data_IF_074032582751
#
_entry.id   IF_074032582751
#
_cell.length_a   1.000
_cell.length_b   1.000
_cell.length_c   1.000
_cell.angle_alpha   90.00
_cell.angle_beta   90.00
_cell.angle_gamma   90.00
#
_symmetry.space_group_name_H-M   'P 1'
#
loop_
_entity.id
_entity.type
_entity.pdbx_description
1 polymer ?
#
# COMPACT_ATOMS: atom_id res chain seq x y z
N UNK A 1 -7.10 2.77 13.31
CA UNK A 1 -5.85 1.92 13.16
C UNK A 1 -5.40 2.94 11.42
N UNK A 2 -6.26 2.44 10.76
CA UNK A 2 -5.46 3.40 9.33
C UNK A 2 -4.89 4.76 9.57
N UNK A 3 -5.51 5.66 9.98
CA UNK A 3 -5.35 7.28 10.33
C UNK A 3 -3.72 7.24 11.12
N UNK A 4 -3.23 6.13 11.72
CA UNK A 4 -2.04 6.03 12.13
C UNK A 4 -0.84 6.13 11.13
N UNK A 5 -1.07 5.87 9.93
CA UNK A 5 -0.26 6.19 8.35
C UNK A 5 -0.36 6.77 7.47
N UNK A 6 -2.14 6.95 7.27
CA UNK A 6 -2.93 7.69 6.34
C UNK A 6 -2.84 8.73 6.46
N UNK A 7 -3.39 9.15 7.80
CA UNK A 7 -3.63 10.26 8.44
C UNK A 7 -4.92 10.78 7.26
N UNK A 8 -5.05 12.02 6.99
CA UNK A 8 -6.49 12.63 6.21
C UNK A 8 -6.12 12.06 4.97
N UNK A 9 -5.23 11.60 4.53
CA UNK A 9 -4.55 11.15 2.81
C UNK A 9 -5.84 10.05 2.27
N UNK A 10 -6.72 9.58 3.22
CA UNK A 10 -7.75 8.74 2.90
C UNK A 10 -9.06 9.32 3.21
N UNK A 11 -9.84 9.45 2.60
CA UNK A 11 -11.58 9.85 2.95
C UNK A 11 -12.15 8.70 3.36
N UNK A 12 -11.85 8.53 4.27
CA UNK A 12 -12.83 6.82 5.11
C UNK A 12 -14.02 7.05 5.30
N UNK A 13 -14.63 7.90 4.65
CA UNK A 13 -16.52 8.14 4.81
C UNK A 13 -16.85 7.43 3.46
N UNK A 14 -15.93 7.40 2.45
CA UNK A 14 -16.19 6.92 1.23
C UNK A 14 -15.75 5.26 0.60
N UNK A 15 -14.65 4.82 2.30
CA UNK A 15 -14.29 3.37 2.07
C UNK A 15 -15.07 2.57 2.11
N UNK A 16 -15.35 1.16 1.65
CA UNK A 16 -16.55 0.34 1.72
C UNK A 16 -15.57 -1.02 1.90
N UNK A 17 -15.88 -1.64 3.34
CA UNK A 17 -15.11 -3.10 3.27
C UNK A 17 -16.45 -4.15 3.02
N UNK A 18 -16.34 -5.36 1.76
CA UNK A 18 -17.35 -6.13 1.41
C UNK A 18 -16.80 -7.58 1.77
N UNK A 19 -17.41 -8.20 2.72
CA UNK A 19 -17.23 -10.01 2.90
C UNK A 19 -18.23 -10.66 1.53
N UNK A 20 -17.77 -10.38 0.59
CA UNK A 20 -18.27 -10.31 -0.86
C UNK A 20 -17.25 -10.20 -2.05
N UNK A 21 -17.78 -11.04 -2.87
CA UNK A 21 -16.73 -11.61 -4.10
C UNK A 21 -16.97 -9.78 -5.01
N UNK A 22 -15.91 -9.24 -5.64
CA UNK A 22 -16.02 -8.59 -6.63
C UNK A 22 -16.90 -8.93 -8.00
N UNK A 23 -15.71 -9.79 -8.32
CA UNK A 23 -16.86 -10.44 -9.78
C UNK A 23 -16.61 -11.70 -9.64
N UNK A 24 -17.25 -12.44 -10.29
CA UNK A 24 -18.00 -14.27 -10.40
C UNK A 24 -16.97 -15.12 -9.83
N UNK A 25 -15.74 -15.11 -10.21
CA UNK A 25 -14.63 -16.03 -10.47
C UNK A 25 -13.46 -15.87 -9.02
N UNK A 26 -13.35 -14.57 -8.34
CA UNK A 26 -13.09 -14.07 -7.32
C UNK A 26 -12.42 -15.85 -6.66
N UNK A 27 -11.38 -15.95 -6.39
CA UNK A 27 -10.72 -17.21 -5.85
C UNK A 27 -10.84 -16.66 -4.10
N UNK A 28 -10.46 -17.99 -3.78
CA UNK A 28 -10.97 -17.96 -2.06
C UNK A 28 -9.37 -17.28 -1.63
N UNK A 29 -10.00 -17.06 -0.45
CA UNK A 29 -8.57 -16.09 0.26
C UNK A 29 -7.37 -14.86 -0.49
N UNK A 30 -9.01 -14.32 -1.20
CA UNK A 30 -8.46 -12.86 -2.20
C UNK A 30 -9.11 -11.82 -1.72
N UNK A 31 -8.85 -10.64 -1.96
CA UNK A 31 -9.21 -9.50 -1.45
C UNK A 31 -8.76 -8.50 -2.85
N UNK A 32 -9.57 -7.92 -3.24
CA UNK A 32 -10.04 -6.84 -4.86
C UNK A 32 -10.02 -5.83 -4.21
N UNK A 33 -9.33 -4.51 -4.56
CA UNK A 33 -9.35 -3.07 -4.25
C UNK A 33 -10.01 -2.62 -5.61
N UNK A 34 -10.16 -2.15 -6.62
CA UNK A 34 -10.73 -1.96 -7.85
C UNK A 34 -11.12 -0.11 -7.72
N UNK A 35 -11.72 0.02 -6.67
CA UNK A 35 -12.53 1.38 -6.72
C UNK A 35 -12.47 2.43 -5.58
N UNK A 36 -11.76 1.86 -4.68
CA UNK A 36 -11.75 2.76 -3.36
C UNK A 36 -12.19 2.01 -2.61
N UNK A 37 -13.02 0.74 -3.03
CA UNK A 37 -13.56 -0.07 -2.33
C UNK A 37 -13.15 -1.66 -1.93
N UNK A 38 -12.82 -2.22 -0.37
CA UNK A 38 -11.89 -3.76 -0.47
C UNK A 38 -13.11 -4.84 -0.77
N UNK A 39 -12.71 -5.65 -1.42
CA UNK A 39 -14.14 -6.83 -1.65
C UNK A 39 -12.94 -8.07 -1.54
N UNK A 40 -13.20 -8.58 0.19
CA UNK A 40 -12.47 -9.65 0.47
C UNK A 40 -13.85 -10.93 -0.13
N UNK A 41 -12.96 -12.39 0.28
CA UNK A 41 -13.47 -13.49 -0.23
C UNK A 41 -14.08 -13.79 1.32
N UNK A 42 -15.52 -14.30 1.34
CA UNK A 42 -16.29 -14.37 2.67
C UNK A 42 -15.05 -15.82 3.91
N UNK A 43 -14.44 -16.15 3.21
CA UNK A 43 -13.35 -17.15 3.48
C UNK A 43 -12.33 -16.80 4.36
N UNK A 44 -11.86 -15.51 4.21
CA UNK A 44 -10.76 -14.15 4.89
C UNK A 44 -11.64 -13.23 4.94
N UNK A 45 -12.96 -13.05 5.17
CA UNK A 45 -13.39 -11.62 5.62
C UNK A 45 -13.45 -11.32 7.13
N UNK A 46 -13.32 -10.52 7.79
CA UNK A 46 -13.53 -9.70 8.91
C UNK A 46 -14.01 -8.96 9.13
N UNK A 47 -15.13 -9.17 10.65
CA UNK A 47 -15.96 -8.03 10.65
C UNK A 47 -15.23 -6.87 11.35
N UNK A 48 -14.24 -7.05 12.10
CA UNK A 48 -13.42 -5.61 12.19
C UNK A 48 -11.73 -6.35 12.12
N UNK A 49 -11.09 -5.67 11.56
CA UNK A 49 -9.83 -5.95 11.01
C UNK A 49 -8.78 -5.50 12.21
N UNK A 50 -9.27 -4.57 13.06
CA UNK A 50 -8.63 -4.38 14.38
C UNK A 50 -8.62 -4.85 15.53
N UNK A 51 -9.26 -6.34 15.46
CA UNK A 51 -9.52 -6.90 15.95
C UNK A 51 -8.22 -8.27 15.61
N UNK A 52 -8.53 -8.52 14.29
CA UNK A 52 -6.97 -9.26 13.63
C UNK A 52 -6.16 -9.72 14.14
N UNK A 53 -5.58 -10.85 13.63
CA UNK A 53 -4.21 -11.02 13.90
C UNK A 53 -3.12 -10.13 13.35
N UNK A 54 -1.76 -9.91 13.47
CA UNK A 54 -1.01 -9.21 12.94
C UNK A 54 -0.80 -9.28 11.36
N UNK A 55 -1.04 -10.08 10.79
CA UNK A 55 -1.30 -10.72 9.18
C UNK A 55 -2.19 -10.70 8.91
N UNK A 56 -3.32 -10.50 9.36
CA UNK A 56 -4.85 -9.44 8.81
C UNK A 56 -4.93 -8.21 8.71
N UNK A 57 -4.35 -7.88 9.81
CA UNK A 57 -4.32 -6.32 10.29
C UNK A 57 -3.17 -5.82 8.46
N UNK A 58 -1.64 -6.56 8.48
CA UNK A 58 -0.78 -6.37 7.26
C UNK A 58 -1.55 -6.41 6.17
N UNK A 59 -2.49 -7.43 5.65
CA UNK A 59 -3.14 -7.99 4.38
C UNK A 59 -4.27 -6.26 4.33
N UNK A 60 -4.90 -5.66 5.47
CA UNK A 60 -6.06 -4.83 5.69
C UNK A 60 -5.13 -3.77 5.18
N UNK A 61 -3.99 -3.55 5.56
CA UNK A 61 -3.23 -2.03 5.57
C UNK A 61 -2.57 -1.93 3.77
N UNK A 62 -2.46 -3.16 3.69
CA UNK A 62 -2.06 -3.90 2.15
C UNK A 62 -2.92 -2.79 1.04
N UNK A 63 -4.26 -3.82 0.99
CA UNK A 63 -4.93 -2.97 0.62
C UNK A 63 -5.64 -1.83 0.64
N UNK A 64 -5.71 -1.41 1.87
CA UNK A 64 -5.56 0.28 2.07
C UNK A 64 -4.81 0.94 1.20
N UNK A 65 -3.32 0.70 1.11
CA UNK A 65 -2.66 1.22 0.26
C UNK A 65 -3.43 1.84 -1.29
N UNK A 66 -4.12 0.19 -1.56
CA UNK A 66 -4.53 0.38 -2.88
C UNK A 66 -6.07 1.56 -2.79
N UNK A 67 -6.55 1.72 -1.80
CA UNK A 67 -7.68 2.15 -1.70
C UNK A 67 -6.81 4.06 -1.54
N UNK A 68 -6.16 4.52 -0.91
CA UNK A 68 -4.87 5.43 -0.90
C UNK A 68 -4.78 5.84 -2.61
N UNK A 69 -4.09 4.91 -2.94
CA UNK A 69 -3.35 5.12 -4.56
C UNK A 69 -5.16 5.60 -5.31
N UNK A 70 -5.89 4.88 -5.46
CA UNK A 70 -6.75 4.95 -6.24
C UNK A 70 -7.78 6.17 -5.78
N UNK A 71 -8.07 7.01 -4.32
CA UNK A 71 -8.38 7.87 -3.78
C UNK A 71 -7.20 9.54 -4.31
N UNK A 72 -6.09 8.92 -5.10
CA UNK A 72 -5.14 9.91 -5.61
C UNK A 72 -4.94 10.09 -7.02
N UNK A 73 -6.34 9.13 -7.45
CA UNK A 73 -6.13 9.15 -9.05
C UNK A 73 -5.20 8.00 -9.65
N UNK A 74 -4.52 7.18 -8.88
CA UNK A 74 -3.80 5.90 -9.75
C UNK A 74 -4.76 5.11 -9.95
N UNK A 75 -4.37 4.41 -11.58
CA UNK A 75 -5.10 3.81 -12.29
C UNK A 75 -4.92 2.50 -11.21
N UNK A 76 -5.73 1.71 -10.46
CA UNK A 76 -5.92 0.28 -9.41
C UNK A 76 -6.61 -0.27 -10.22
N UNK A 77 -7.51 -0.29 -10.95
CA UNK A 77 -8.65 -0.86 -12.23
C UNK A 77 -7.41 -1.80 -13.06
N UNK A 78 -6.14 -1.01 -13.64
CA UNK A 78 -5.76 -1.80 -14.52
C UNK A 78 -4.15 -2.83 -13.26
N UNK A 79 -4.88 -3.26 -12.25
CA UNK A 79 -3.66 -4.15 -11.22
C UNK A 79 -3.88 -5.58 -11.55
N UNK A 80 -5.52 -5.59 -11.95
CA UNK A 80 -5.44 -7.28 -12.74
C UNK A 80 -5.42 -7.34 -14.21
N UNK A 81 -4.41 -6.27 -15.16
CA UNK A 81 -4.20 -6.81 -15.97
C UNK A 81 -2.67 -6.39 -15.82
N UNK A 82 -2.01 -5.50 -14.85
CA UNK A 82 -0.86 -5.36 -14.55
C UNK A 82 -0.23 -6.64 -14.00
N UNK A 83 -0.83 -6.99 -12.73
CA UNK A 83 -0.38 -8.73 -12.20
C UNK A 83 0.62 -9.60 -12.30
N UNK A 84 0.21 -9.78 -13.59
CA UNK A 84 1.41 -11.04 -14.16
C UNK A 84 2.76 -10.66 -14.54
N UNK A 85 2.90 -9.36 -13.82
CA UNK A 85 4.24 -8.81 -14.48
C UNK A 85 4.88 -7.68 -13.49
N UNK A 86 4.13 -7.71 -11.97
CA UNK A 86 5.09 -7.35 -10.70
C UNK A 86 4.82 -7.68 -9.69
N UNK A 87 6.26 -7.66 -9.07
CA UNK A 87 6.98 -8.45 -8.31
C UNK A 87 6.41 -7.68 -6.82
N UNK A 88 6.29 -8.11 -5.81
CA UNK A 88 5.61 -8.00 -4.92
C UNK A 88 6.84 -7.66 -3.79
N UNK A 89 8.22 -8.18 -4.27
CA UNK A 89 9.47 -8.04 -3.77
C UNK A 89 9.96 -6.72 -3.58
N UNK A 90 10.37 -6.04 -2.79
CA UNK A 90 10.78 -4.58 -2.53
C UNK A 90 12.55 -4.29 -2.22
N UNK A 91 13.60 -3.93 -2.61
CA UNK A 91 14.73 -3.64 -1.65
C UNK A 91 14.91 -1.89 -1.59
N UNK A 92 14.63 -1.91 0.00
CA UNK A 92 14.76 -0.26 0.35
C UNK A 92 16.01 -0.34 0.34
N UNK A 93 16.53 1.13 0.14
CA UNK A 93 17.86 1.58 -0.09
C UNK A 93 17.88 3.02 0.19
N UNK A 94 18.93 3.78 0.69
CA UNK A 94 18.74 5.29 1.59
C UNK A 94 18.24 6.21 0.32
N UNK A 95 18.39 6.10 -0.93
CA UNK A 95 18.70 6.93 -2.03
C UNK A 95 17.20 6.80 -3.16
N UNK A 96 16.44 5.84 -2.14
CA UNK A 96 15.21 5.44 -2.63
C UNK A 96 13.90 6.30 -2.00
N UNK A 97 13.04 6.55 -2.97
CA UNK A 97 11.45 7.09 -2.22
C UNK A 97 10.51 6.26 -2.14
N UNK A 98 9.33 6.42 -1.52
CA UNK A 98 8.41 5.25 -2.05
C UNK A 98 7.92 5.30 -3.81
N UNK A 99 7.95 6.28 -3.93
CA UNK A 99 7.66 6.33 -5.76
C UNK A 99 8.47 5.41 -6.63
N UNK A 100 9.37 5.08 -6.14
CA UNK A 100 10.34 4.49 -6.67
C UNK A 100 10.15 2.59 -7.10
N UNK A 101 8.68 2.69 -5.95
CA UNK A 101 8.31 1.12 -5.90
C UNK A 101 6.94 0.86 -6.88
N UNK A 102 6.60 0.22 -7.35
CA UNK A 102 5.55 -0.10 -8.26
C UNK A 102 4.09 -0.32 -6.95
N UNK A 103 2.98 -0.61 -7.91
CA UNK A 103 2.04 -0.17 -7.09
C UNK A 103 1.79 -1.10 -5.90
N UNK A 104 2.37 -3.17 -6.67
CA UNK A 104 1.80 -3.93 -5.32
C UNK A 104 3.41 -3.72 -4.46
N UNK A 105 4.44 -3.46 -4.52
CA UNK A 105 5.47 -2.97 -4.02
C UNK A 105 5.13 -1.86 -2.88
N UNK A 106 4.53 -1.15 -2.84
CA UNK A 106 4.19 0.17 -2.09
C UNK A 106 3.09 -0.36 -1.30
N UNK A 107 2.18 -1.44 -1.78
CA UNK A 107 1.52 -1.42 -0.63
C UNK A 107 2.43 -2.76 0.66
N UNK A 108 2.78 -3.22 0.34
CA UNK A 108 3.65 -4.35 0.96
C UNK A 108 4.58 -3.49 1.64
N UNK A 109 5.79 -2.06 0.99
CA UNK A 109 6.20 -1.67 2.19
C UNK A 109 5.12 -0.74 3.17
N UNK A 110 4.49 -0.02 3.13
CA UNK A 110 3.28 0.68 3.73
C UNK A 110 2.77 -0.62 4.80
N UNK A 111 2.30 -1.80 4.28
CA UNK A 111 1.80 -2.36 5.50
C UNK A 111 2.79 -3.19 6.29
N UNK A 112 4.37 -3.57 5.58
CA UNK A 112 5.57 -3.80 6.56
C UNK A 112 6.11 -2.76 7.65
N UNK A 113 6.07 -1.84 7.48
CA UNK A 113 6.08 -0.45 7.95
C UNK A 113 5.08 -0.10 9.67
N UNK A 114 3.45 -0.35 8.79
CA UNK A 114 2.44 -0.13 9.63
C UNK A 114 2.65 -1.19 11.01
N UNK A 115 2.99 -2.54 10.32
CA UNK A 115 3.17 -3.80 11.04
C UNK A 115 4.58 -3.29 12.02
N UNK A 116 5.17 -2.95 11.38
CA UNK A 116 7.23 -2.84 12.21
C UNK A 116 6.64 -2.10 13.33
N UNK A 117 5.93 -0.63 12.76
CA UNK A 117 6.36 0.71 13.60
C UNK A 117 5.33 0.64 15.05
N UNK A 118 3.88 -0.18 14.76
CA UNK A 118 2.92 0.15 15.62
C UNK A 118 1.87 -1.07 15.90
N UNK A 119 2.29 -2.88 14.94
CA UNK A 119 1.85 -3.63 15.72
C UNK A 119 3.41 -4.55 16.59
N UNK A 120 4.66 -3.88 15.98
CA UNK A 120 5.69 -4.41 16.45
C UNK A 120 5.51 -6.16 16.46
N UNK A 121 5.49 -6.60 15.72
CA UNK A 121 5.13 -8.07 14.82
C UNK A 121 6.17 -7.95 13.59
N UNK A 122 6.88 -7.84 13.14
CA UNK A 122 7.76 -8.33 12.86
C UNK A 122 7.93 -9.61 11.82
N UNK A 123 7.46 -10.96 12.52
CA UNK A 123 6.79 -11.89 12.33
C UNK A 123 5.41 -12.16 11.10
N UNK A 124 4.96 -11.21 10.93
CA UNK A 124 4.21 -10.77 10.38
C UNK A 124 4.64 -10.28 8.94
N UNK A 125 5.55 -9.45 8.60
CA UNK A 125 5.93 -8.53 7.75
C UNK A 125 5.76 -9.34 6.38
N UNK A 126 5.89 -8.76 5.43
CA UNK A 126 6.10 -9.48 3.91
C UNK A 126 7.27 -9.91 4.03
N UNK A 127 8.59 -9.29 3.98
CA UNK A 127 9.77 -8.46 3.89
C UNK A 127 10.52 -8.53 5.22
N UNK A 128 10.44 -9.77 5.88
CA UNK A 128 10.59 -10.45 6.96
C UNK A 128 12.50 -9.81 6.95
N UNK A 129 12.99 -9.38 6.35
CA UNK A 129 14.65 -9.21 6.09
C UNK A 129 15.11 -7.96 6.41
N UNK A 130 13.88 -6.59 6.65
CA UNK A 130 13.88 -5.61 6.87
C UNK A 130 12.87 -5.50 8.58
N UNK A 131 12.66 -6.51 9.32
CA UNK A 131 12.94 -6.55 10.56
C UNK A 131 13.51 -5.89 11.67
N UNK A 132 14.76 -5.54 11.43
CA UNK A 132 15.11 -4.63 12.39
C UNK A 132 15.60 -3.17 11.57
N UNK A 133 14.68 -2.82 10.47
CA UNK A 133 15.45 -1.43 9.64
C UNK A 133 14.43 -0.49 9.77
N UNK A 134 13.71 -0.37 10.95
CA UNK A 134 13.09 0.96 11.30
C UNK A 134 13.29 2.52 10.48
N UNK A 135 14.42 2.81 10.74
CA UNK A 135 15.21 3.95 10.83
C UNK A 135 15.43 3.98 8.47
N UNK A 136 15.47 3.14 8.26
CA UNK A 136 15.70 2.85 6.38
C UNK A 136 13.98 2.98 5.82
N UNK A 137 13.24 2.59 6.59
CA UNK A 137 11.88 2.75 6.18
C UNK A 137 11.33 3.99 6.43
N UNK A 138 11.62 4.92 7.55
CA UNK A 138 11.62 6.37 8.02
C UNK A 138 12.08 7.30 6.97
N UNK A 139 13.55 6.96 6.49
CA UNK A 139 14.19 7.37 5.06
C UNK A 139 13.73 7.41 4.26
N UNK A 140 13.17 6.11 3.37
CA UNK A 140 12.21 5.65 2.42
C UNK A 140 10.88 6.20 2.10
N UNK A 141 10.54 6.49 3.37
CA UNK A 141 9.12 7.11 3.40
C UNK A 141 9.00 8.48 3.90
N UNK A 142 10.15 9.31 3.88
CA UNK A 142 10.56 10.53 4.48
C UNK A 142 9.27 11.52 3.64
N UNK A 143 9.25 11.49 2.01
CA UNK A 143 7.89 12.43 1.58
C UNK A 143 6.76 11.97 1.91
N UNK A 144 6.45 10.35 1.93
CA UNK A 144 4.92 9.70 2.38
C UNK A 144 4.64 10.87 3.72
N UNK A 145 5.63 10.13 4.71
CA UNK A 145 5.31 10.17 6.18
C UNK A 145 5.77 12.44 6.28
N UNK A 146 5.81 13.15 6.01
CA UNK A 146 5.93 14.59 5.40
C UNK A 146 4.54 15.03 4.68
N UNK A 147 3.81 14.21 3.96
CA UNK A 147 2.45 14.90 2.90
C UNK A 147 1.95 13.75 2.28
N UNK A 148 1.46 12.74 2.78
CA UNK A 148 0.66 11.19 2.49
C UNK A 148 -0.43 11.57 1.59
N UNK A 149 -0.47 12.72 1.25
CA UNK A 149 -1.94 13.18 0.16
C UNK A 149 -1.13 13.98 -1.13
N UNK A 150 0.12 13.66 -1.17
CA UNK A 150 0.97 13.75 -2.32
C UNK A 150 0.79 12.72 -3.60
N UNK A 151 0.54 13.47 -4.45
CA UNK A 151 0.70 12.60 -5.71
C UNK A 151 2.06 12.44 -6.20
N UNK A 152 2.67 13.10 -5.49
CA UNK A 152 4.45 12.34 -5.91
C UNK A 152 5.04 11.16 -4.81
N UNK A 153 3.87 10.58 -4.22
CA UNK A 153 4.05 9.37 -3.75
C UNK A 153 3.15 8.01 -4.11
N UNK A 154 2.50 8.56 -5.56
CA UNK A 154 2.67 7.99 -6.20
C UNK A 154 3.14 6.64 -7.43
N UNK A 155 3.37 5.60 -7.37
CA UNK A 155 4.30 5.20 -8.46
C UNK A 155 5.02 5.71 -9.75
N UNK A 156 6.37 5.88 -9.52
CA UNK A 156 6.45 6.63 -10.78
C UNK A 156 6.38 6.02 -12.34
N UNK A 157 5.41 6.24 -12.52
CA UNK A 157 5.10 6.28 -14.36
C UNK A 157 5.94 7.44 -14.97
N UNK A 158 6.67 6.30 -15.99
CA UNK A 158 7.71 7.09 -17.50
C UNK A 158 7.18 8.80 -17.42
N UNK A 159 6.14 9.26 -17.80
CA UNK A 159 5.96 10.54 -17.77
C UNK A 159 6.04 11.22 -15.83
N UNK A 160 5.34 11.25 -15.14
CA UNK A 160 6.24 11.54 -13.67
C UNK A 160 7.84 11.33 -13.36
N UNK A 161 8.47 10.26 -13.78
CA UNK A 161 9.70 10.13 -13.84
C UNK A 161 10.51 11.42 -14.88
N UNK A 162 10.39 11.09 -15.95
CA UNK A 162 10.28 12.29 -16.89
C UNK A 162 10.25 13.69 -16.12
N UNK A 163 9.11 14.22 -15.53
CA UNK A 163 9.04 15.12 -14.78
C UNK A 163 9.87 15.75 -13.59
N UNK A 164 9.88 14.19 -12.52
CA UNK A 164 11.21 14.39 -11.79
C UNK A 164 12.73 14.81 -12.24
N UNK A 165 12.90 14.11 -12.97
CA UNK A 165 14.07 14.47 -13.48
C UNK A 165 14.46 15.86 -13.67
N UNK A 166 13.72 16.54 -14.69
CA UNK A 166 13.59 17.66 -15.25
C UNK A 166 13.75 18.60 -13.89
N UNK A 167 12.69 18.06 -13.21
CA UNK A 167 12.29 19.43 -11.36
C UNK A 167 14.10 19.34 -11.30
N UNK A 168 14.57 18.22 -10.60
CA UNK A 168 15.75 18.11 -10.34
C UNK A 168 16.95 18.41 -10.98
N UNK A 169 16.91 19.22 -12.36
CA UNK A 169 18.18 19.08 -12.77
C UNK A 169 18.01 20.96 -12.85
N UNK A 170 16.82 21.47 -12.49
CA UNK A 170 16.71 22.75 -12.08
C UNK A 170 17.01 23.52 -10.57
N UNK A 171 16.77 22.38 -9.99
CA UNK A 171 17.38 23.12 -8.39
C UNK A 171 18.86 22.27 -8.04
#
# INVERSE_FOLDING_TARGET
MASRLFRDAIDYSRVRVHGRRYMPFQPKNCCMTPNGSMYFHRSCFLPDYTRGDPPAVHWFMHELAHVWQHQLGYAVRLRGAVRLGLSYDYDLAPGKTLADFNMEAQGDLLADYFTLKHLRSPAAMRQRRYAGSLVLYETVLAGFLADPSSTANLPCDVGRCLLRLHQARQA
#
